data_IF_814601706464
#
_entry.id   IF_814601706464
#
_cell.length_a   1.000
_cell.length_b   1.000
_cell.length_c   1.000
_cell.angle_alpha   90.00
_cell.angle_beta   90.00
_cell.angle_gamma   90.00
#
_symmetry.space_group_name_H-M   'P 1'
#
loop_
_entity.id
_entity.type
_entity.pdbx_description
1 polymer ?
#
# COMPACT_ATOMS: atom_id res chain seq x y z
N UNK A 1 11.58 20.55 2.12
CA UNK A 1 12.03 19.39 1.68
C UNK A 1 10.73 18.16 1.09
N UNK A 2 11.06 17.74 0.11
CA UNK A 2 9.75 16.95 -0.60
C UNK A 2 9.32 16.03 -0.11
N UNK A 3 7.65 16.02 0.72
CA UNK A 3 7.32 14.65 1.15
C UNK A 3 7.85 13.22 0.83
N UNK A 4 8.40 12.32 2.07
CA UNK A 4 8.53 10.63 1.36
C UNK A 4 7.12 9.97 1.09
N UNK A 5 7.63 9.27 0.21
CA UNK A 5 6.59 8.08 -0.45
C UNK A 5 7.18 6.86 -0.17
N UNK A 6 6.78 5.92 -0.20
CA UNK A 6 7.52 3.98 -0.54
C UNK A 6 6.21 3.83 -1.20
N UNK A 7 6.38 2.76 -2.20
CA UNK A 7 5.59 1.95 -3.12
C UNK A 7 5.93 0.84 -2.64
N UNK A 8 4.56 0.29 -2.62
CA UNK A 8 4.16 -1.20 -2.54
C UNK A 8 3.61 -2.33 -3.34
N UNK A 9 4.16 -2.86 -3.95
CA UNK A 9 3.83 -4.04 -4.74
C UNK A 9 3.99 -5.33 -4.39
N UNK A 10 2.42 -6.51 -4.76
CA UNK A 10 2.46 -7.82 -4.79
C UNK A 10 3.63 -8.20 -5.38
N UNK A 11 4.56 -9.24 -4.50
CA UNK A 11 5.46 -9.46 -5.80
C UNK A 11 4.54 -10.65 -7.19
N UNK A 12 5.16 -10.35 -7.88
CA UNK A 12 4.45 -11.52 -9.44
C UNK A 12 5.97 -11.83 -9.75
N UNK A 13 5.65 -13.31 -10.58
CA UNK A 13 6.96 -14.05 -10.84
C UNK A 13 7.12 -13.05 -12.23
N UNK A 14 6.49 -12.58 -12.74
CA UNK A 14 6.66 -11.84 -13.96
C UNK A 14 7.55 -11.04 -13.73
N UNK A 15 8.58 -10.42 -14.52
CA UNK A 15 9.92 -9.37 -14.32
C UNK A 15 8.89 -7.90 -15.03
N UNK A 16 7.77 -8.19 -16.23
CA UNK A 16 7.69 -7.45 -17.09
C UNK A 16 6.70 -6.36 -16.10
N UNK A 17 5.78 -7.45 -15.32
CA UNK A 17 5.05 -6.74 -14.45
C UNK A 17 5.59 -5.82 -12.99
N UNK A 18 6.42 -6.56 -13.12
CA UNK A 18 7.06 -5.33 -11.57
C UNK A 18 8.05 -4.04 -12.21
N UNK A 19 8.25 -4.01 -13.68
CA UNK A 19 8.66 -2.68 -14.26
C UNK A 19 7.59 -1.72 -15.05
N UNK A 20 6.38 -2.55 -14.97
CA UNK A 20 5.07 -1.47 -15.25
C UNK A 20 4.58 -0.57 -14.00
N UNK A 21 4.12 -1.51 -12.88
CA UNK A 21 3.88 -0.90 -11.76
C UNK A 21 4.92 -0.13 -11.17
N UNK A 22 6.42 -0.14 -11.07
CA UNK A 22 7.34 0.36 -11.10
C UNK A 22 7.21 2.24 -11.28
N UNK A 23 7.15 1.79 -12.89
CA UNK A 23 6.45 3.30 -13.69
C UNK A 23 5.36 3.88 -13.19
N UNK A 24 4.30 3.09 -12.62
CA UNK A 24 3.36 3.79 -12.57
C UNK A 24 3.28 4.54 -10.83
N UNK A 25 4.34 4.03 -9.98
CA UNK A 25 4.61 4.50 -8.53
C UNK A 25 5.34 5.48 -9.51
N UNK A 26 6.10 5.48 -9.50
CA UNK A 26 6.90 6.80 -10.01
C UNK A 26 6.54 8.24 -10.74
N UNK A 27 5.17 7.64 -11.21
CA UNK A 27 4.23 8.73 -11.98
C UNK A 27 3.34 8.97 -10.79
N UNK A 28 3.10 8.57 -10.03
CA UNK A 28 2.26 8.58 -9.31
C UNK A 28 2.71 9.46 -8.15
N UNK A 29 4.20 9.59 -7.83
CA UNK A 29 5.16 10.08 -6.80
C UNK A 29 4.97 11.59 -7.46
N UNK A 30 5.27 11.34 -8.36
CA UNK A 30 5.76 12.87 -9.10
C UNK A 30 4.28 13.74 -9.00
N UNK A 31 3.37 13.40 -9.55
CA UNK A 31 1.40 13.35 -10.00
C UNK A 31 1.37 14.59 -8.16
N UNK A 32 1.98 13.63 -7.03
CA UNK A 32 0.84 13.72 -6.11
C UNK A 32 2.26 14.60 -5.13
N UNK A 33 3.57 15.68 -5.71
CA UNK A 33 4.51 15.79 -5.31
C UNK A 33 5.39 15.22 -4.50
N UNK A 34 5.53 13.73 -4.22
CA UNK A 34 6.24 12.66 -3.54
C UNK A 34 7.71 12.46 -3.90
N UNK A 35 8.45 12.31 -2.97
CA UNK A 35 10.09 11.41 -3.10
C UNK A 35 9.61 9.96 -3.06
N UNK A 36 9.68 9.58 -4.04
CA UNK A 36 9.49 8.14 -4.20
C UNK A 36 11.16 7.40 -3.67
N UNK A 37 11.23 7.21 -2.34
CA UNK A 37 12.79 6.55 -2.03
C UNK A 37 12.68 5.01 -2.28
N UNK A 38 11.69 4.28 -2.08
CA UNK A 38 12.04 2.43 -2.56
C UNK A 38 10.29 2.60 -2.93
N UNK A 39 10.55 0.91 -3.82
CA UNK A 39 9.41 0.15 -3.86
C UNK A 39 10.07 -1.08 -3.41
N UNK A 40 8.75 -1.03 -2.59
CA UNK A 40 9.04 -3.00 -1.65
C UNK A 40 8.01 -3.78 -2.30
N UNK A 41 8.28 -4.78 -2.62
CA UNK A 41 7.61 -6.05 -3.08
C UNK A 41 7.37 -6.72 -2.25
N UNK A 42 6.02 -7.73 -2.00
CA UNK A 42 5.89 -8.32 -1.10
C UNK A 42 5.16 -9.73 -1.62
N UNK A 43 5.75 -10.66 -1.15
CA UNK A 43 5.15 -11.69 -1.42
C UNK A 43 3.76 -12.08 0.00
N UNK A 44 2.60 -12.28 -0.96
CA UNK A 44 1.33 -12.85 -0.28
C UNK A 44 1.01 -14.02 0.24
N UNK A 45 1.90 -15.20 -0.22
CA UNK A 45 1.77 -16.30 0.08
C UNK A 45 2.13 -16.89 1.66
N UNK A 46 2.86 -15.53 2.28
CA UNK A 46 2.81 -15.28 3.78
C UNK A 46 1.93 -15.02 4.72
N UNK A 47 2.07 -14.30 6.21
CA UNK A 47 1.35 -14.55 7.42
C UNK A 47 1.13 -12.83 7.44
N UNK A 48 -0.42 -12.86 7.14
CA UNK A 48 -0.62 -10.94 6.45
C UNK A 48 -0.44 -9.91 7.76
N UNK A 49 -0.14 -10.73 9.01
CA UNK A 49 0.19 -9.95 10.63
C UNK A 49 1.62 -9.90 10.36
N UNK A 50 2.50 -10.66 9.60
CA UNK A 50 3.75 -10.11 9.50
C UNK A 50 4.18 -9.17 8.59
N UNK A 51 3.18 -9.35 7.13
CA UNK A 51 2.99 -9.00 6.73
C UNK A 51 2.96 -6.69 6.58
N UNK A 52 2.08 -6.79 7.43
CA UNK A 52 1.71 -5.58 8.09
C UNK A 52 2.26 -4.55 8.95
N UNK A 53 3.28 -5.85 10.32
CA UNK A 53 4.42 -5.21 10.66
C UNK A 53 5.46 -4.95 10.17
N UNK A 54 5.79 -5.58 9.36
CA UNK A 54 7.27 -5.07 8.49
C UNK A 54 6.65 -3.82 8.05
N UNK A 55 5.68 -3.90 7.28
CA UNK A 55 5.08 -2.24 6.50
C UNK A 55 5.18 -1.28 6.97
N UNK A 56 4.82 -1.59 8.35
CA UNK A 56 4.69 -0.56 9.38
C UNK A 56 6.01 -0.21 9.68
N UNK A 57 6.96 -0.69 10.10
CA UNK A 57 8.24 -0.41 10.14
C UNK A 57 8.69 0.16 9.26
N UNK A 58 8.60 -0.24 8.00
CA UNK A 58 9.14 0.24 7.17
C UNK A 58 8.30 2.05 6.93
N UNK A 59 7.62 2.16 7.05
CA UNK A 59 6.89 3.49 6.78
C UNK A 59 7.52 3.99 8.22
N UNK A 60 7.39 3.89 9.19
CA UNK A 60 8.17 4.69 10.50
C UNK A 60 9.50 4.78 10.22
N UNK A 61 10.41 3.78 10.01
CA UNK A 61 11.71 4.48 9.66
C UNK A 61 12.47 5.45 8.28
N UNK A 62 11.54 5.17 7.44
CA UNK A 62 11.36 5.99 6.33
C UNK A 62 10.87 7.68 6.75
N UNK A 63 10.18 7.74 7.51
CA UNK A 63 9.38 8.69 7.84
C UNK A 63 8.52 8.80 6.91
N UNK A 64 8.00 7.80 6.34
CA UNK A 64 6.86 7.94 5.10
C UNK A 64 5.71 8.84 5.26
N UNK A 65 5.72 10.23 4.65
CA UNK A 65 4.11 10.88 4.54
C UNK A 65 2.87 9.93 3.79
N UNK A 66 3.70 8.71 3.06
CA UNK A 66 2.46 8.10 2.06
C UNK A 66 2.92 7.16 1.56
N UNK A 67 2.03 6.19 1.62
CA UNK A 67 2.25 4.62 0.75
C UNK A 67 1.45 4.63 -0.83
N UNK A 68 2.29 4.52 -1.72
CA UNK A 68 2.03 4.49 -2.96
C UNK A 68 1.58 2.60 -3.53
N UNK A 69 0.46 2.38 -3.97
CA UNK A 69 0.29 0.97 -4.38
C UNK A 69 -0.56 1.24 -6.02
N UNK A 70 -0.50 0.24 -6.52
CA UNK A 70 -0.58 0.21 -7.75
C UNK A 70 -2.40 -0.44 -8.03
N UNK A 71 -2.97 -0.78 -6.89
CA UNK A 71 -4.05 -0.98 -6.06
C UNK A 71 -4.34 -1.85 -4.92
N UNK A 72 -5.34 -1.68 -4.62
CA UNK A 72 -5.68 -2.74 -3.15
C UNK A 72 -4.98 -4.00 -2.86
N UNK A 73 -5.13 -4.67 -3.90
CA UNK A 73 -5.04 -6.29 -4.33
C UNK A 73 -3.24 -5.92 -3.99
N UNK A 74 -2.49 -4.66 -3.97
CA UNK A 74 -1.14 -4.98 -3.82
C UNK A 74 -0.81 -5.12 -2.04
N UNK A 75 -1.61 -4.57 -1.27
CA UNK A 75 -1.60 -4.56 0.09
C UNK A 75 -1.79 -5.46 0.97
N UNK A 76 -2.29 -7.00 0.76
CA UNK A 76 -2.76 -7.95 1.69
C UNK A 76 -3.50 -7.64 2.30
N UNK A 77 -4.47 -7.07 2.10
CA UNK A 77 -4.97 -6.25 3.25
C UNK A 77 -4.70 -5.58 4.39
N UNK A 78 -3.48 -4.90 4.22
CA UNK A 78 -2.76 -3.75 5.15
C UNK A 78 -3.12 -2.21 5.40
N UNK A 79 -4.28 -2.26 4.09
CA UNK A 79 -4.48 -1.06 3.82
C UNK A 79 -5.00 -0.16 6.01
N UNK A 80 -5.44 -0.74 6.07
CA UNK A 80 -6.06 -0.32 7.38
C UNK A 80 -4.66 0.38 8.76
N UNK A 81 -3.43 -0.91 8.43
CA UNK A 81 -2.32 -0.25 9.15
C UNK A 81 -1.75 0.48 8.44
N UNK A 82 -1.86 0.76 7.33
CA UNK A 82 -0.92 2.13 6.30
C UNK A 82 -1.57 3.17 7.09
N UNK A 83 -3.16 3.29 6.67
CA UNK A 83 -3.54 4.72 6.45
C UNK A 83 -3.58 4.87 8.41
N UNK A 84 -3.48 4.59 9.13
CA UNK A 84 -2.93 4.73 10.56
C UNK A 84 -2.05 5.75 10.82
N UNK A 85 -0.82 5.24 9.77
CA UNK A 85 0.55 5.82 10.21
C UNK A 85 0.42 6.82 9.15
N UNK A 86 -0.38 6.75 7.96
CA UNK A 86 -0.14 7.89 6.51
C UNK A 86 -1.20 7.73 5.31
N UNK A 87 -1.27 8.25 4.38
CA UNK A 87 -1.41 8.64 3.34
C UNK A 87 -1.51 7.48 2.67
N UNK A 88 -2.94 6.78 2.10
CA UNK A 88 -2.54 5.31 1.26
C UNK A 88 -3.12 6.32 -0.08
N UNK A 89 -2.30 6.10 -1.10
CA UNK A 89 -2.18 6.74 -2.62
C UNK A 89 -2.65 5.43 -3.59
N UNK A 90 -3.92 4.86 -4.51
CA UNK A 90 -3.85 4.57 -5.46
C UNK A 90 -4.15 5.35 -6.98
N UNK A 91 -4.02 4.57 -8.26
CA UNK A 91 -4.33 5.20 -8.62
C UNK A 91 -6.06 5.89 -9.12
N UNK A 92 -6.89 4.62 -8.17
CA UNK A 92 -8.25 4.94 -8.19
C UNK A 92 -8.41 6.36 -7.07
N UNK A 93 -7.74 6.02 -5.83
CA UNK A 93 -8.26 6.92 -5.05
C UNK A 93 -7.24 7.48 -3.92
N UNK A 94 -7.41 8.25 -3.36
CA UNK A 94 -6.51 8.64 -2.24
C UNK A 94 -6.95 8.35 -1.13
N UNK A 95 -6.47 7.85 0.10
CA UNK A 95 -7.35 7.41 1.71
C UNK A 95 -6.48 8.75 2.22
N UNK A 96 -7.34 8.97 3.21
CA UNK A 96 -6.15 9.92 4.17
C UNK A 96 -5.83 9.01 5.27
N UNK A 97 -4.96 9.64 6.23
CA UNK A 97 -4.63 9.00 7.53
C UNK A 97 -5.60 9.10 8.11
N UNK A 98 -6.01 8.33 8.72
CA UNK A 98 -7.02 7.76 9.64
C UNK A 98 -8.42 7.07 9.23
N UNK A 99 -8.72 6.81 7.49
CA UNK A 99 -9.30 6.30 6.79
C UNK A 99 -10.14 5.17 8.02
N UNK A 100 -11.48 5.74 7.30
CA UNK A 100 -12.80 4.53 7.99
C UNK A 100 -12.81 3.53 6.93
N UNK A 101 -12.07 2.23 6.83
CA UNK A 101 -12.11 1.34 5.97
C UNK A 101 -13.76 0.33 6.52
N UNK A 102 -14.53 0.22 5.51
CA UNK A 102 -15.37 -0.45 5.96
C UNK A 102 -15.42 -2.08 6.75
N UNK A 103 -15.69 -1.98 7.82
CA UNK A 103 -15.96 -3.42 8.49
C UNK A 103 -16.09 -4.66 7.31
N UNK A 104 -15.67 -5.46 6.96
CA UNK A 104 -16.28 -6.63 6.33
C UNK A 104 -16.95 -7.37 7.55
N UNK A 105 -18.10 -6.91 7.72
CA UNK A 105 -18.95 -8.26 8.89
C UNK A 105 -19.35 -9.22 7.81
N UNK A 106 -18.78 -10.19 7.83
CA UNK A 106 -19.01 -11.63 7.52
C UNK A 106 -20.94 -11.67 7.35
N UNK A 107 -21.12 -11.55 6.61
CA UNK A 107 -23.06 -11.83 6.69
C UNK A 107 -23.18 -13.20 6.81
N UNK A 108 -23.54 -12.91 8.41
CA UNK A 108 -23.90 -14.37 9.37
C UNK A 108 -25.68 -14.50 8.32
N UNK A 109 -26.01 -14.66 7.91
CA UNK A 109 -27.26 -14.49 7.27
C UNK A 109 -28.27 -14.95 5.86
N UNK A 110 -27.89 -16.35 5.72
CA UNK A 110 -28.99 -17.09 5.26
C UNK A 110 -28.84 -18.08 5.54
N UNK A 111 -29.30 -19.13 6.56
CA UNK A 111 -29.95 -20.32 6.55
C UNK A 111 -31.12 -20.00 5.61
N UNK A 112 -31.69 -20.92 4.85
CA UNK A 112 -33.24 -21.21 4.60
C UNK A 112 -33.14 -22.57 4.81
#
# INVERSE_FOLDING_TARGET
MQPIAIGCLRLTPSPQFSRLYGGTLRLMAATHGYFLMSVIEFDHSGDAQTHNALMADYIRAAKAEAVLAAGLEHLAGGEHAITELCVLVTPEQTYPRGHHWPSHVPNAGSVR
#
